data_IF_924518211919
#
_entry.id   IF_924518211919
#
_cell.length_a   1.000
_cell.length_b   1.000
_cell.length_c   1.000
_cell.angle_alpha   90.00
_cell.angle_beta   90.00
_cell.angle_gamma   90.00
#
_symmetry.space_group_name_H-M   'P 1'
#
loop_
_entity.id
_entity.type
_entity.pdbx_description
1 polymer ?
#
# COMPACT_ATOMS: atom_id res chain seq x y z
N UNK A 1 -32.18 21.35 -3.20
CA UNK A 1 -32.23 20.20 -4.57
C UNK A 1 -31.27 19.77 -4.03
N UNK A 2 -31.00 18.04 -3.85
CA UNK A 2 -29.91 17.64 -3.38
C UNK A 2 -29.06 17.15 -5.18
N UNK A 3 -27.80 17.25 -4.79
CA UNK A 3 -27.02 17.27 -6.37
C UNK A 3 -25.54 16.22 -6.06
N UNK A 4 -25.19 15.44 -6.72
CA UNK A 4 -24.85 14.35 -6.72
C UNK A 4 -23.50 14.46 -7.84
N UNK A 5 -22.37 13.96 -7.20
CA UNK A 5 -21.15 14.32 -8.60
C UNK A 5 -20.60 12.68 -8.53
N UNK A 6 -19.92 12.18 -9.03
CA UNK A 6 -19.30 11.15 -9.91
C UNK A 6 -18.52 11.64 -11.00
N UNK A 7 -17.65 10.93 -10.10
CA UNK A 7 -16.19 11.18 -10.56
C UNK A 7 -15.61 9.81 -11.34
N UNK A 8 -15.31 9.65 -12.33
CA UNK A 8 -14.42 8.27 -13.04
C UNK A 8 -12.83 8.75 -12.89
N UNK A 9 -11.57 7.98 -12.53
CA UNK A 9 -10.39 8.87 -12.16
C UNK A 9 -10.03 7.95 -12.92
N UNK A 10 -9.10 8.71 -13.99
CA UNK A 10 -7.44 8.13 -14.39
C UNK A 10 -6.02 8.52 -14.16
N UNK A 11 -5.35 7.84 -14.20
CA UNK A 11 -4.28 8.59 -13.77
C UNK A 11 -4.19 10.30 -14.04
N UNK A 12 -4.30 10.80 -15.18
CA UNK A 12 -4.27 11.82 -15.95
C UNK A 12 -5.34 12.63 -16.11
N UNK A 13 -6.30 12.08 -16.33
CA UNK A 13 -7.65 13.01 -16.38
C UNK A 13 -8.51 12.51 -15.59
N UNK A 14 -9.71 13.39 -15.20
CA UNK A 14 -10.74 13.14 -14.24
C UNK A 14 -12.45 13.77 -15.01
N UNK A 15 -13.09 12.41 -15.66
CA UNK A 15 -14.27 12.54 -16.12
C UNK A 15 -15.05 13.09 -15.21
N UNK A 16 -15.96 14.09 -14.85
CA UNK A 16 -16.85 14.55 -13.81
C UNK A 16 -18.09 14.77 -14.17
N UNK A 17 -19.32 13.92 -13.94
CA UNK A 17 -20.95 14.26 -13.94
C UNK A 17 -21.68 14.35 -12.34
N UNK A 18 -22.17 15.63 -12.90
CA UNK A 18 -23.33 16.19 -11.88
C UNK A 18 -24.86 15.48 -12.23
N UNK A 19 -25.12 14.81 -10.95
CA UNK A 19 -26.94 14.67 -11.20
C UNK A 19 -27.36 15.16 -10.17
N UNK A 20 -29.00 15.91 -10.14
CA UNK A 20 -29.47 15.97 -9.44
C UNK A 20 -30.56 14.89 -9.11
N UNK A 21 -31.27 15.00 -8.01
CA UNK A 21 -31.84 14.17 -6.61
C UNK A 21 -32.98 13.15 -7.85
N UNK A 22 -33.50 13.55 -8.92
CA UNK A 22 -34.24 13.52 -9.99
C UNK A 22 -33.66 12.16 -10.87
N UNK A 23 -32.01 12.28 -10.99
CA UNK A 23 -31.02 11.91 -12.18
C UNK A 23 -31.03 12.94 -13.46
N UNK A 24 -31.12 13.82 -13.47
CA UNK A 24 -31.37 14.92 -14.67
C UNK A 24 -29.88 15.00 -14.29
N UNK A 25 -28.89 15.12 -15.51
CA UNK A 25 -27.66 15.44 -16.05
C UNK A 25 -27.66 17.02 -15.76
N UNK A 26 -27.00 17.72 -15.09
CA UNK A 26 -26.43 19.41 -14.69
C UNK A 26 -25.56 19.59 -15.83
N UNK A 27 -24.40 19.35 -15.24
CA UNK A 27 -23.09 19.25 -15.97
C UNK A 27 -21.79 17.87 -15.76
N UNK A 28 -21.69 18.33 -17.18
CA UNK A 28 -20.10 16.96 -17.00
C UNK A 28 -18.98 17.62 -18.01
N UNK A 29 -17.98 17.29 -17.59
CA UNK A 29 -16.39 18.12 -17.59
C UNK A 29 -15.42 16.85 -17.59
N UNK A 30 -14.46 17.05 -18.83
CA UNK A 30 -13.24 16.38 -18.47
C UNK A 30 -12.14 17.22 -17.85
N UNK A 31 -11.47 16.90 -16.62
CA UNK A 31 -10.93 17.98 -15.81
C UNK A 31 -8.89 17.08 -16.26
N UNK A 32 -8.25 18.02 -15.79
CA UNK A 32 -6.78 16.93 -15.16
C UNK A 32 -6.98 16.28 -13.88
N UNK A 33 -6.50 15.36 -13.63
CA UNK A 33 -6.86 14.92 -12.06
C UNK A 33 -5.97 15.19 -11.07
N UNK A 34 -5.81 16.90 -10.71
CA UNK A 34 -5.60 17.14 -9.67
C UNK A 34 -6.36 17.67 -8.71
N UNK A 35 -6.09 17.62 -7.50
CA UNK A 35 -7.20 18.09 -6.64
C UNK A 35 -7.78 19.39 -6.43
N UNK A 36 -6.65 20.36 -6.97
CA UNK A 36 -7.02 21.66 -6.54
C UNK A 36 -8.28 22.04 -7.94
N UNK A 37 -7.64 21.36 -9.19
CA UNK A 37 -8.73 21.67 -10.27
C UNK A 37 -10.35 20.88 -10.02
N UNK A 38 -10.37 19.63 -9.46
CA UNK A 38 -11.93 19.19 -9.54
C UNK A 38 -12.29 20.10 -8.37
N UNK A 39 -11.51 20.47 -6.95
CA UNK A 39 -12.18 21.34 -6.20
C UNK A 39 -12.57 22.66 -6.26
N UNK A 40 -11.60 23.38 -7.14
CA UNK A 40 -12.08 24.77 -7.79
C UNK A 40 -13.71 24.35 -8.97
N UNK A 41 -13.43 23.43 -9.78
CA UNK A 41 -14.48 23.41 -10.69
C UNK A 41 -15.92 22.70 -10.12
N UNK A 42 -15.36 22.12 -8.60
CA UNK A 42 -17.06 21.82 -7.76
C UNK A 42 -17.32 22.84 -7.03
N UNK A 43 -16.51 23.73 -6.55
CA UNK A 43 -16.81 25.15 -5.87
C UNK A 43 -17.31 26.13 -6.42
N UNK A 44 -17.25 26.15 -8.03
CA UNK A 44 -17.43 27.73 -8.95
C UNK A 44 -18.68 27.13 -9.36
N UNK A 45 -19.04 25.76 -8.91
CA UNK A 45 -20.80 25.43 -9.51
C UNK A 45 -22.07 26.53 -8.97
N UNK A 46 -23.35 26.75 -9.08
CA UNK A 46 -23.97 27.89 -8.62
C UNK A 46 -25.09 26.77 -7.63
N UNK A 47 -24.69 25.10 -7.54
CA UNK A 47 -25.13 24.50 -6.77
C UNK A 47 -24.57 23.94 -5.72
N UNK A 48 -24.83 23.22 -4.62
CA UNK A 48 -23.86 22.74 -3.58
C UNK A 48 -23.98 21.39 -3.89
N UNK A 49 -23.17 20.92 -3.95
CA UNK A 49 -22.78 19.30 -4.50
C UNK A 49 -23.31 18.74 -2.59
N UNK A 50 -23.98 17.53 -2.65
CA UNK A 50 -24.63 17.15 -1.11
C UNK A 50 -23.52 15.68 -1.10
N UNK A 51 -23.00 15.00 -2.08
CA UNK A 51 -21.47 13.97 -2.48
C UNK A 51 -21.10 13.67 -3.22
N UNK A 52 -19.74 13.38 -3.15
CA UNK A 52 -19.09 13.29 -4.34
C UNK A 52 -18.30 11.63 -4.44
N UNK A 53 -18.83 10.87 -5.56
CA UNK A 53 -18.58 9.74 -5.43
C UNK A 53 -17.37 9.07 -6.65
N UNK A 54 -16.59 7.92 -6.38
CA UNK A 54 -15.78 7.11 -7.21
C UNK A 54 -15.39 6.42 -6.52
N UNK A 55 -15.32 5.17 -7.81
CA UNK A 55 -14.60 3.91 -7.28
C UNK A 55 -13.16 3.82 -6.76
N UNK A 56 -12.77 2.69 -5.66
CA UNK A 56 -11.82 2.67 -5.49
C UNK A 56 -10.58 1.99 -6.04
N UNK A 57 -9.55 2.98 -6.72
CA UNK A 57 -8.13 2.64 -7.46
C UNK A 57 -6.71 3.50 -6.89
N UNK A 58 -6.23 3.60 -7.20
CA UNK A 58 -4.64 4.26 -6.79
C UNK A 58 -4.85 5.70 -6.40
N UNK A 59 -5.61 5.87 -7.06
CA UNK A 59 -5.69 7.67 -6.65
C UNK A 59 -6.59 8.25 -5.40
N UNK A 60 -7.47 7.27 -5.33
CA UNK A 60 -8.92 7.52 -4.69
C UNK A 60 -8.33 7.80 -3.17
N UNK A 61 -7.22 7.55 -2.45
CA UNK A 61 -6.74 7.89 -0.93
C UNK A 61 -6.37 9.65 -1.15
N UNK A 62 -6.00 9.94 -2.19
CA UNK A 62 -5.56 11.14 -2.30
C UNK A 62 -6.33 12.20 -2.59
N UNK A 63 -7.19 11.85 -3.57
CA UNK A 63 -9.03 12.69 -4.16
C UNK A 63 -9.32 12.50 -2.62
N UNK A 64 -9.34 11.20 -1.92
CA UNK A 64 -10.99 11.31 -0.92
C UNK A 64 -10.56 12.40 0.83
N UNK A 65 -9.03 12.15 0.59
CA UNK A 65 -8.96 13.11 1.81
C UNK A 65 -8.54 14.58 1.50
N UNK A 66 -8.02 14.85 0.04
CA UNK A 66 -7.98 15.85 -0.22
C UNK A 66 -9.65 16.65 -0.38
N UNK A 67 -10.17 16.08 -0.79
CA UNK A 67 -11.73 16.97 -0.87
C UNK A 67 -12.41 16.85 0.26
N UNK A 68 -12.19 16.09 1.30
CA UNK A 68 -12.98 15.67 2.51
C UNK A 68 -12.16 17.43 3.16
N UNK A 69 -10.95 17.44 2.94
CA UNK A 69 -10.29 19.18 3.65
C UNK A 69 -10.92 19.86 3.15
N UNK A 70 -11.63 20.36 1.90
CA UNK A 70 -11.85 21.21 0.83
C UNK A 70 -13.70 21.23 1.47
N UNK A 71 -14.12 20.70 2.26
CA UNK A 71 -15.46 20.46 3.38
C UNK A 71 -16.40 19.55 2.43
N UNK A 72 -16.10 19.02 1.57
CA UNK A 72 -16.78 17.83 0.51
C UNK A 72 -17.34 16.83 1.41
N UNK A 73 -18.44 16.37 1.00
CA UNK A 73 -18.69 15.09 1.74
C UNK A 73 -18.36 13.96 0.71
N UNK A 74 -17.44 12.92 0.60
CA UNK A 74 -16.86 11.76 -0.20
C UNK A 74 -16.99 10.45 0.35
N UNK A 75 -17.16 9.50 -1.15
CA UNK A 75 -18.07 8.28 -0.49
C UNK A 75 -16.43 7.28 -1.85
N UNK A 76 -15.48 6.39 -1.36
CA UNK A 76 -15.20 5.93 -2.27
C UNK A 76 -16.06 4.58 -2.47
N UNK A 77 -16.43 4.13 -3.01
CA UNK A 77 -17.59 2.47 -3.82
C UNK A 77 -16.31 1.62 -4.00
N UNK A 78 -16.57 0.81 -3.70
CA UNK A 78 -16.11 -0.86 -4.32
C UNK A 78 -16.33 -1.45 -5.60
N UNK A 79 -14.96 -0.96 -6.38
CA UNK A 79 -14.65 -1.38 -7.93
C UNK A 79 -15.14 -1.76 -8.55
N UNK A 80 -15.59 -3.24 -7.83
CA UNK A 80 -16.09 -4.80 -8.30
C UNK A 80 -17.67 -4.47 -8.86
N UNK A 81 -18.34 -3.65 -7.67
CA UNK A 81 -19.92 -3.37 -7.64
C UNK A 81 -20.44 -2.47 -8.76
N UNK A 82 -19.51 -1.03 -8.12
CA UNK A 82 -19.73 -0.37 -9.71
C UNK A 82 -19.33 -0.57 -10.90
N UNK A 83 -18.11 -1.23 -11.22
CA UNK A 83 -17.55 -2.11 -12.52
C UNK A 83 -18.85 -3.09 -13.03
N UNK A 84 -19.27 -3.55 -11.96
CA UNK A 84 -20.89 -4.89 -12.13
C UNK A 84 -22.51 -3.92 -12.36
N UNK A 85 -22.30 -2.78 -11.93
CA UNK A 85 -23.79 -1.84 -12.60
C UNK A 85 -23.58 -0.68 -13.91
N UNK A 86 -22.05 -0.64 -13.83
CA UNK A 86 -22.17 0.44 -15.56
C UNK A 86 -21.55 -0.52 -16.54
N UNK A 87 -21.29 -1.94 -16.23
CA UNK A 87 -21.12 -2.79 -17.29
C UNK A 87 -22.49 -3.29 -18.12
N UNK A 88 -23.67 -2.76 -17.60
CA UNK A 88 -25.26 -3.00 -17.86
C UNK A 88 -25.21 -1.80 -18.75
N UNK A 89 -24.73 -0.84 -18.89
CA UNK A 89 -24.84 0.30 -20.25
C UNK A 89 -24.21 0.21 -21.41
N UNK A 90 -25.33 -0.02 -22.47
CA UNK A 90 -24.82 -0.15 -23.53
C UNK A 90 -23.27 0.09 -24.32
N UNK A 91 -23.00 2.04 -24.13
CA UNK A 91 -22.20 2.39 -24.32
C UNK A 91 -20.62 2.98 -23.23
N UNK A 92 -19.65 2.02 -23.38
CA UNK A 92 -19.07 2.51 -22.37
C UNK A 92 -18.19 3.84 -22.54
N UNK A 93 -17.67 4.83 -22.19
CA UNK A 93 -17.15 6.28 -22.16
C UNK A 93 -17.12 6.58 -20.79
N UNK A 94 -16.03 7.10 -20.61
CA UNK A 94 -15.50 7.73 -18.74
C UNK A 94 -17.13 8.79 -18.86
N UNK A 95 -17.35 9.71 -19.52
CA UNK A 95 -18.60 10.21 -19.38
C UNK A 95 -19.47 9.32 -19.14
N UNK A 96 -19.61 8.17 -19.38
CA UNK A 96 -20.82 7.53 -19.28
C UNK A 96 -20.55 6.69 -17.88
N UNK A 97 -19.40 6.45 -17.92
CA UNK A 97 -18.60 5.97 -16.50
C UNK A 97 -19.17 6.82 -14.88
N UNK A 98 -18.21 8.12 -15.41
CA UNK A 98 -18.91 9.20 -14.67
C UNK A 98 -20.25 9.38 -14.24
N UNK A 99 -20.69 9.46 -15.19
CA UNK A 99 -22.59 9.57 -15.13
C UNK A 99 -23.06 8.26 -14.17
N UNK A 100 -23.04 7.19 -14.24
CA UNK A 100 -22.89 6.29 -14.15
C UNK A 100 -22.50 6.16 -12.46
N UNK A 101 -21.60 6.46 -11.88
CA UNK A 101 -21.25 6.52 -10.92
C UNK A 101 -22.08 7.96 -9.94
N UNK A 102 -21.95 8.64 -10.55
CA UNK A 102 -23.27 9.67 -9.94
C UNK A 102 -24.82 9.24 -9.95
N UNK A 103 -25.01 8.92 -10.44
CA UNK A 103 -26.22 7.67 -10.38
C UNK A 103 -26.33 6.70 -9.12
N UNK A 104 -25.56 6.20 -8.72
CA UNK A 104 -25.32 5.26 -7.95
C UNK A 104 -24.78 5.14 -7.04
N UNK A 105 -23.83 6.88 -6.82
CA UNK A 105 -24.29 7.71 -5.74
C UNK A 105 -25.73 8.13 -5.09
N UNK A 106 -26.14 8.66 -5.88
CA UNK A 106 -27.67 9.49 -5.92
C UNK A 106 -28.65 7.98 -5.34
N UNK A 107 -28.43 6.74 -5.71
CA UNK A 107 -29.22 5.82 -5.20
C UNK A 107 -29.44 5.10 -4.00
N UNK A 108 -28.02 5.02 -3.54
CA UNK A 108 -27.69 5.23 -2.32
C UNK A 108 -26.89 3.22 -2.26
N UNK A 109 -26.94 2.63 -3.72
CA UNK A 109 -27.27 1.37 -4.38
C UNK A 109 -25.36 1.17 -3.81
N UNK A 110 -24.95 1.09 -3.12
CA UNK A 110 -23.41 1.10 -3.38
C UNK A 110 -23.01 0.60 -2.01
N UNK A 111 -21.55 -0.20 -2.10
CA UNK A 111 -21.13 -0.61 -0.97
C UNK A 111 -19.72 0.41 -0.69
N UNK A 112 -19.55 0.97 0.99
CA UNK A 112 -18.57 2.02 0.75
C UNK A 112 -17.01 1.58 1.03
N UNK A 113 -16.26 1.81 0.39
CA UNK A 113 -14.36 1.42 0.71
C UNK A 113 -14.17 2.05 2.48
N UNK A 114 -13.78 1.73 3.06
CA UNK A 114 -12.93 2.01 3.78
C UNK A 114 -11.46 3.07 3.58
N UNK A 115 -11.60 3.76 3.73
CA UNK A 115 -10.03 4.82 3.46
C UNK A 115 -9.39 4.77 4.47
N UNK A 116 -8.16 4.29 4.92
CA UNK A 116 -7.25 4.20 5.35
C UNK A 116 -6.72 5.59 6.07
N UNK A 117 -6.73 6.07 7.32
CA UNK A 117 -6.16 7.02 7.64
C UNK A 117 -4.26 7.24 7.72
N UNK A 118 -4.48 8.81 7.23
CA UNK A 118 -3.15 9.28 6.43
C UNK A 118 -2.00 8.41 7.42
N UNK A 119 -1.99 8.57 8.99
CA UNK A 119 -1.23 7.72 10.12
C UNK A 119 -1.10 6.50 9.77
N UNK A 120 -2.61 5.61 9.12
CA UNK A 120 -2.32 3.83 9.39
C UNK A 120 -1.60 3.92 7.44
N UNK A 121 -1.33 4.88 6.76
CA UNK A 121 -0.98 4.88 5.65
C UNK A 121 0.77 5.03 5.40
N UNK A 122 1.33 6.22 6.52
CA UNK A 122 2.86 6.68 6.62
C UNK A 122 3.20 5.09 7.65
N UNK A 123 2.66 4.34 8.29
CA UNK A 123 2.74 3.06 9.12
C UNK A 123 2.98 2.21 7.49
N UNK A 124 2.06 2.13 6.70
CA UNK A 124 2.16 1.31 5.55
C UNK A 124 3.69 1.59 4.97
N UNK A 125 3.66 3.10 4.62
CA UNK A 125 4.87 2.60 3.60
C UNK A 125 6.19 3.01 4.28
N UNK A 126 6.33 3.46 5.47
CA UNK A 126 7.86 2.86 6.31
C UNK A 126 7.57 1.40 6.76
N UNK A 127 6.99 0.52 6.82
CA UNK A 127 6.85 -0.78 6.79
C UNK A 127 7.21 -1.57 5.46
N UNK A 128 6.26 -0.85 4.02
CA UNK A 128 6.96 -1.52 3.11
C UNK A 128 8.18 -1.01 2.41
N UNK A 129 8.70 0.36 2.72
CA UNK A 129 10.05 0.71 2.15
C UNK A 129 11.09 -0.38 2.77
N UNK A 130 10.75 -0.65 4.71
CA UNK A 130 11.47 -1.21 5.57
C UNK A 130 11.99 -2.48 4.50
N UNK A 131 11.02 -3.36 4.16
CA UNK A 131 10.66 -4.55 3.24
C UNK A 131 11.46 -4.51 1.88
N UNK A 132 11.46 -3.29 1.06
CA UNK A 132 12.01 -3.41 -0.27
C UNK A 132 13.18 -3.68 0.05
N UNK A 133 13.78 -2.47 0.78
CA UNK A 133 15.65 -2.50 0.93
C UNK A 133 16.25 -3.52 1.65
N UNK A 134 15.26 -4.32 2.51
CA UNK A 134 15.65 -5.64 3.03
C UNK A 134 15.89 -6.53 1.65
N UNK A 135 14.36 -7.06 0.69
CA UNK A 135 14.54 -7.54 0.27
C UNK A 135 15.94 -7.60 -0.92
N UNK A 136 16.07 -5.98 -1.28
CA UNK A 136 17.37 -5.87 -2.25
C UNK A 136 18.72 -5.65 -1.99
N UNK A 137 18.85 -5.77 -0.42
CA UNK A 137 20.11 -6.14 0.24
C UNK A 137 20.43 -8.36 0.17
N UNK A 138 19.22 -8.62 0.51
CA UNK A 138 19.39 -10.09 0.14
C UNK A 138 19.41 -10.47 -1.68
N UNK A 139 18.69 -9.64 -2.41
CA UNK A 139 18.75 -9.71 -3.85
C UNK A 139 21.12 -9.73 -4.11
N UNK A 140 21.17 -8.52 -3.95
CA UNK A 140 22.42 -7.98 -4.04
C UNK A 140 23.78 -9.58 -3.45
N UNK A 141 23.53 -9.60 -2.36
CA UNK A 141 23.97 -10.78 -1.44
C UNK A 141 24.14 -11.81 -2.46
N UNK A 142 22.86 -12.30 -3.06
CA UNK A 142 22.86 -13.78 -3.48
C UNK A 142 23.89 -13.28 -4.84
N UNK A 143 23.50 -12.22 -5.45
CA UNK A 143 23.99 -12.11 -6.81
C UNK A 143 25.97 -12.24 -6.61
N UNK A 144 26.55 -11.63 -5.39
CA UNK A 144 27.87 -11.68 -5.13
C UNK A 144 27.97 -13.36 -4.85
N UNK A 145 27.17 -13.86 -4.21
CA UNK A 145 27.56 -15.35 -4.15
C UNK A 145 27.50 -16.15 -5.09
N UNK A 146 26.37 -15.64 -5.90
CA UNK A 146 26.65 -16.73 -7.57
C UNK A 146 28.05 -16.49 -8.45
N UNK A 147 28.39 -14.96 -8.29
CA UNK A 147 29.58 -14.34 -9.15
C UNK A 147 31.00 -15.31 -8.68
N UNK A 148 30.92 -15.23 -7.30
CA UNK A 148 31.98 -16.09 -6.40
C UNK A 148 32.28 -17.07 -6.73
N UNK A 149 31.06 -18.25 -6.92
CA UNK A 149 30.91 -19.58 -7.23
C UNK A 149 31.47 -19.51 -8.73
N UNK A 150 31.70 -18.40 -9.40
CA UNK A 150 31.87 -19.32 -11.27
C UNK A 150 33.77 -18.96 -10.92
N UNK A 151 34.17 -18.38 -9.98
CA UNK A 151 35.50 -18.63 -9.61
C UNK A 151 36.61 -19.39 -8.77
N UNK A 152 35.17 -19.87 -8.48
CA UNK A 152 35.60 -21.47 -7.19
C UNK A 152 35.49 -21.06 -6.02
N UNK A 153 35.51 -19.46 -5.43
CA UNK A 153 35.04 -19.14 -4.19
C UNK A 153 33.67 -19.55 -3.44
N UNK A 154 33.98 -20.33 -2.54
CA UNK A 154 32.48 -20.89 -1.95
C UNK A 154 32.16 -19.87 -0.33
N UNK A 155 31.57 -19.20 0.17
CA UNK A 155 31.32 -18.90 0.75
C UNK A 155 30.37 -19.69 2.24
N UNK A 156 30.78 -19.42 2.69
CA UNK A 156 29.72 -20.15 4.49
C UNK A 156 28.31 -20.41 3.81
N UNK A 157 27.75 -21.87 4.25
CA UNK A 157 25.98 -22.02 4.22
C UNK A 157 25.34 -20.68 4.69
N UNK A 158 25.71 -20.16 5.62
CA UNK A 158 25.20 -19.48 6.54
C UNK A 158 26.12 -18.03 6.73
N UNK A 159 25.66 -16.42 6.25
CA UNK A 159 26.91 -15.42 7.03
C UNK A 159 25.52 -14.64 6.97
N UNK A 160 25.52 -14.18 8.43
CA UNK A 160 24.48 -12.73 8.60
C UNK A 160 24.57 -11.76 7.90
N UNK A 161 23.51 -11.19 7.64
CA UNK A 161 23.55 -9.87 6.79
C UNK A 161 24.59 -8.77 7.36
N UNK A 162 24.48 -8.67 8.65
CA UNK A 162 25.41 -7.73 9.54
C UNK A 162 27.20 -7.86 9.13
N UNK A 163 27.09 -9.13 8.81
CA UNK A 163 28.66 -9.83 8.96
C UNK A 163 29.18 -9.95 7.13
N UNK A 164 28.19 -9.70 6.68
CA UNK A 164 28.27 -10.31 4.89
C UNK A 164 29.51 -9.81 4.26
N UNK A 165 29.50 -8.53 4.12
CA UNK A 165 30.43 -7.36 3.79
C UNK A 165 32.16 -7.78 3.91
N UNK A 166 31.90 -7.52 5.83
CA UNK A 166 33.43 -7.57 6.10
C UNK A 166 33.71 -9.24 5.80
N UNK A 167 33.02 -10.58 5.65
CA UNK A 167 33.42 -11.38 5.46
C UNK A 167 33.95 -11.63 3.82
N UNK A 168 33.20 -11.11 2.76
CA UNK A 168 33.28 -11.29 1.48
C UNK A 168 34.37 -10.06 0.51
N UNK A 169 34.55 -8.64 1.39
CA UNK A 169 35.45 -7.89 0.69
C UNK A 169 36.62 -8.03 0.96
N UNK A 170 37.63 -8.82 1.76
CA UNK A 170 38.78 -9.15 1.68
C UNK A 170 39.13 -10.43 0.89
N UNK A 171 37.88 -11.17 0.29
CA UNK A 171 37.99 -12.38 -0.51
C UNK A 171 37.98 -11.55 -1.82
N UNK A 172 37.17 -10.41 -2.04
CA UNK A 172 37.01 -10.24 -3.43
C UNK A 172 38.65 -9.23 -3.95
N UNK A 173 39.17 -8.67 -2.96
CA UNK A 173 40.06 -7.83 -2.72
C UNK A 173 41.88 -8.47 -3.10
N UNK A 174 41.85 -9.70 -3.09
CA UNK A 174 42.44 -10.36 -3.26
C UNK A 174 42.91 -10.72 -4.87
N UNK A 175 41.79 -10.43 -5.59
CA UNK A 175 41.98 -10.85 -7.03
C UNK A 175 41.43 -9.29 -7.79
N UNK A 176 42.21 -8.57 -8.50
CA UNK A 176 41.85 -7.24 -9.37
C UNK A 176 40.59 -7.39 -9.57
N UNK A 177 40.25 -8.63 -10.77
CA UNK A 177 39.44 -8.49 -12.15
C UNK A 177 38.21 -8.78 -10.55
N UNK A 178 38.05 -9.50 -9.72
CA UNK A 178 36.94 -9.40 -9.20
C UNK A 178 37.05 -8.13 -7.94
N UNK A 179 37.72 -7.69 -7.71
CA UNK A 179 37.86 -5.86 -7.52
C UNK A 179 37.01 -5.06 -7.83
N UNK A 180 37.27 -5.48 -9.19
CA UNK A 180 36.88 -4.44 -10.59
C UNK A 180 35.65 -4.60 -11.01
N UNK A 181 35.33 -5.64 -10.73
CA UNK A 181 33.75 -5.73 -10.92
C UNK A 181 32.59 -6.22 -9.84
N UNK A 182 33.28 -6.27 -8.81
CA UNK A 182 32.20 -6.82 -7.82
C UNK A 182 31.99 -5.96 -6.68
N UNK A 183 33.25 -4.92 -6.04
CA UNK A 183 33.51 -3.82 -5.04
C UNK A 183 31.97 -2.97 -5.26
N UNK A 184 31.78 -2.27 -6.42
CA UNK A 184 30.74 -1.39 -6.25
C UNK A 184 29.27 -1.81 -5.97
N UNK A 185 29.31 -3.14 -6.02
CA UNK A 185 28.29 -4.26 -5.98
C UNK A 185 28.06 -4.39 -4.72
N UNK A 186 29.10 -4.31 -3.83
CA UNK A 186 29.12 -4.78 -2.59
C UNK A 186 28.79 -3.45 -1.86
N UNK A 187 29.31 -1.95 -2.23
CA UNK A 187 29.09 -0.76 -1.53
C UNK A 187 27.83 -0.55 -1.71
N UNK A 188 26.86 -0.79 -2.81
CA UNK A 188 25.64 -0.75 -3.00
C UNK A 188 24.67 -1.52 -2.02
N UNK A 189 25.01 -2.89 -1.68
CA UNK A 189 24.67 -4.22 -0.96
C UNK A 189 24.68 -2.74 0.80
N UNK A 190 25.34 -2.50 0.42
CA UNK A 190 26.08 -2.14 2.29
C UNK A 190 25.46 -0.61 2.27
N UNK A 191 24.94 -0.24 1.71
CA UNK A 191 24.27 1.80 1.56
C UNK A 191 22.65 1.11 1.65
N UNK A 192 22.56 -0.01 1.11
CA UNK A 192 21.18 -0.60 0.99
C UNK A 192 20.53 -0.86 2.84
N UNK A 193 21.88 -2.12 2.94
CA UNK A 193 21.57 -2.67 4.57
C UNK A 193 21.53 -1.04 5.67
N UNK A 194 22.61 -0.21 5.91
CA UNK A 194 22.73 0.93 6.20
C UNK A 194 21.31 1.67 6.55
N UNK A 195 20.90 1.74 5.62
CA UNK A 195 19.24 2.72 5.42
C UNK A 195 18.13 1.33 5.84
N UNK A 196 17.97 0.11 5.54
CA UNK A 196 17.07 -0.85 6.31
C UNK A 196 17.38 -1.07 7.39
N UNK A 197 18.42 -1.24 8.24
CA UNK A 197 18.72 -1.00 9.69
C UNK A 197 18.58 0.17 10.72
N UNK A 198 18.19 1.77 9.83
CA UNK A 198 17.97 2.83 10.43
C UNK A 198 16.54 2.72 10.06
N UNK A 199 15.88 1.88 8.82
CA UNK A 199 14.23 1.80 8.62
C UNK A 199 13.62 0.89 10.08
N UNK A 200 14.33 -0.25 10.26
CA UNK A 200 14.54 -1.21 11.42
C UNK A 200 14.03 -0.91 12.54
N UNK A 201 14.80 0.60 12.56
CA UNK A 201 14.70 1.17 14.32
C UNK A 201 13.44 1.91 14.41
N UNK A 202 13.05 2.97 13.44
CA UNK A 202 12.47 3.65 13.33
C UNK A 202 10.65 2.56 13.28
N UNK A 203 10.92 1.10 12.20
CA UNK A 203 9.68 0.67 13.04
C UNK A 203 9.76 0.07 14.38
N UNK A 204 10.55 -0.32 14.77
CA UNK A 204 10.28 -0.31 16.06
C UNK A 204 10.46 0.59 17.63
N UNK A 205 11.04 1.89 17.23
CA UNK A 205 10.48 2.49 17.81
C UNK A 205 8.67 2.85 18.02
N UNK A 206 8.49 3.00 16.53
CA UNK A 206 6.77 3.32 16.44
C UNK A 206 6.05 2.26 17.13
N UNK A 207 6.71 1.01 16.96
CA UNK A 207 5.82 -0.23 17.57
C UNK A 207 5.70 0.54 19.45
N UNK A 208 7.14 0.48 20.17
CA UNK A 208 7.45 0.80 21.49
C UNK A 208 6.55 2.03 21.91
N UNK A 209 6.41 2.89 21.02
CA UNK A 209 5.04 4.12 21.79
C UNK A 209 4.34 4.23 21.58
N UNK A 210 3.65 2.95 21.00
CA UNK A 210 2.43 2.68 21.08
C UNK A 210 1.76 1.40 21.72
N UNK A 211 0.63 1.69 22.49
CA UNK A 211 0.16 1.15 24.11
C UNK A 211 -0.58 0.25 23.17
N UNK A 212 -1.10 -0.26 21.86
CA UNK A 212 -1.84 -1.52 21.47
C UNK A 212 -0.27 -1.92 20.38
N UNK A 213 0.33 -2.04 20.13
CA UNK A 213 1.48 -2.67 19.88
C UNK A 213 2.09 -3.21 20.99
N UNK A 214 2.13 -2.51 21.32
CA UNK A 214 2.85 -3.25 23.19
C UNK A 214 1.73 -4.30 24.19
N UNK A 215 0.80 -4.09 23.99
CA UNK A 215 -0.05 -4.91 24.05
C UNK A 215 -0.14 -6.14 23.03
N UNK A 216 -0.66 -6.11 22.23
CA UNK A 216 0.12 -6.96 20.89
C UNK A 216 0.93 -8.09 21.31
N UNK A 217 2.29 -7.26 21.74
CA UNK A 217 3.66 -7.70 21.54
C UNK A 217 3.89 -8.27 22.97
N UNK A 218 3.30 -8.80 23.86
CA UNK A 218 2.91 -9.65 25.08
C UNK A 218 3.10 -10.86 24.43
N UNK A 219 1.91 -11.51 23.27
CA UNK A 219 1.63 -12.17 22.64
C UNK A 219 2.78 -13.33 22.15
N UNK A 220 2.91 -14.23 22.61
CA UNK A 220 4.23 -15.29 22.07
C UNK A 220 4.23 -15.07 20.33
N UNK A 221 5.44 -14.57 20.10
CA UNK A 221 5.77 -15.06 18.34
C UNK A 221 5.21 -13.30 17.56
N UNK A 222 4.27 -12.48 18.46
CA UNK A 222 4.07 -11.20 18.12
C UNK A 222 5.42 -9.93 18.34
N UNK A 223 6.30 -9.79 17.08
CA UNK A 223 7.47 -8.51 17.18
C UNK A 223 6.18 -7.17 16.54
N UNK A 224 7.52 -6.34 16.85
CA UNK A 224 6.90 -5.07 16.50
C UNK A 224 6.28 -4.53 15.38
N UNK A 225 6.96 -5.45 13.81
CA UNK A 225 6.70 -5.32 12.95
C UNK A 225 5.43 -6.16 12.59
N UNK A 226 5.45 -7.43 13.11
CA UNK A 226 3.92 -7.78 13.11
C UNK A 226 2.59 -7.37 13.59
N UNK A 227 2.83 -6.37 14.87
CA UNK A 227 1.96 -5.87 15.99
C UNK A 227 1.51 -4.62 14.62
N UNK A 228 2.30 -3.24 14.53
CA UNK A 228 2.31 -2.47 13.61
C UNK A 228 2.06 -2.72 12.41
N UNK A 229 2.54 -3.58 11.59
CA UNK A 229 1.85 -4.39 10.74
C UNK A 229 0.28 -4.91 10.63
N UNK A 230 -0.25 -5.14 11.71
CA UNK A 230 -1.88 -5.28 12.59
C UNK A 230 -2.63 -4.39 12.78
N UNK A 231 -2.20 -3.67 13.52
CA UNK A 231 -2.56 -2.20 13.96
C UNK A 231 -2.74 -1.65 12.40
N UNK A 232 -2.01 -1.37 11.98
CA UNK A 232 -2.58 -0.29 10.27
C UNK A 232 -2.90 -0.98 9.21
N UNK A 233 -3.37 -2.28 9.15
CA UNK A 233 -4.11 -2.68 8.40
C UNK A 233 -5.54 -2.93 8.63
N UNK A 234 -5.66 -3.17 10.09
CA UNK A 234 -6.93 -2.64 10.60
C UNK A 234 -7.75 -1.49 10.70
N UNK A 235 -6.50 0.16 11.31
CA UNK A 235 -6.79 1.08 11.18
C UNK A 235 -7.96 1.79 12.39
N UNK A 236 -9.00 1.77 11.95
CA UNK A 236 -10.17 1.74 12.83
C UNK A 236 -10.81 -0.24 13.04
N UNK A 237 -10.55 -0.61 14.55
CA UNK A 237 -11.04 -1.39 15.21
C UNK A 237 -12.62 -1.29 15.02
N UNK A 238 -13.64 -0.79 15.45
CA UNK A 238 -14.95 -0.11 15.58
C UNK A 238 -15.92 -0.28 14.36
N UNK A 239 -15.22 -0.35 12.95
CA UNK A 239 -15.81 -0.75 11.95
C UNK A 239 -16.06 -2.57 11.82
N UNK A 240 -15.43 -3.01 12.53
CA UNK A 240 -15.77 -4.12 12.81
C UNK A 240 -16.63 -5.39 13.49
N UNK A 241 -18.10 -5.59 12.60
CA UNK A 241 -18.92 -6.01 13.82
C UNK A 241 -18.55 -7.46 14.44
N UNK A 242 -17.52 -8.14 13.62
CA UNK A 242 -17.04 -9.74 13.97
C UNK A 242 -15.51 -9.69 13.80
N UNK A 243 -14.67 -10.44 14.53
CA UNK A 243 -13.56 -10.77 14.84
C UNK A 243 -13.02 -11.22 13.42
N UNK A 244 -13.77 -12.09 12.97
CA UNK A 244 -13.16 -12.88 11.21
C UNK A 244 -13.32 -11.84 10.10
N UNK A 245 -13.86 -10.86 10.05
CA UNK A 245 -13.76 -9.90 8.99
C UNK A 245 -12.60 -9.28 9.27
N UNK A 246 -11.96 -9.13 10.43
CA UNK A 246 -10.68 -8.38 11.09
C UNK A 246 -9.95 -9.05 10.41
N UNK A 247 -9.46 -10.39 10.85
CA UNK A 247 -8.59 -11.11 10.39
C UNK A 247 -8.65 -11.26 8.93
N UNK A 248 -9.39 -11.23 8.38
CA UNK A 248 -9.31 -11.42 6.73
C UNK A 248 -8.90 -9.99 6.13
N UNK A 249 -8.96 -8.77 6.60
CA UNK A 249 -8.55 -7.51 6.19
C UNK A 249 -7.43 -7.33 6.77
N UNK A 250 -6.59 -8.40 7.43
CA UNK A 250 -5.42 -8.56 8.10
C UNK A 250 -4.46 -9.52 6.86
N UNK A 251 -4.83 -10.65 6.68
CA UNK A 251 -4.86 -11.71 5.86
C UNK A 251 -4.45 -10.51 4.44
N UNK A 252 -5.20 -9.90 3.87
CA UNK A 252 -5.41 -9.13 2.54
C UNK A 252 -4.05 -7.99 2.84
N UNK A 253 -4.01 -7.38 3.76
CA UNK A 253 -3.22 -6.48 3.78
C UNK A 253 -1.52 -6.61 4.44
N UNK A 254 -1.65 -8.16 4.37
CA UNK A 254 -0.44 -8.70 5.05
C UNK A 254 0.11 -9.53 3.78
N UNK A 255 -0.90 -9.91 2.93
CA UNK A 255 -0.21 -10.50 1.75
C UNK A 255 0.80 -10.31 0.96
N UNK A 256 1.78 -8.98 1.20
CA UNK A 256 2.97 -9.01 0.35
C UNK A 256 4.05 -9.76 0.49
N UNK A 257 3.62 -10.17 1.94
CA UNK A 257 4.86 -11.14 2.55
C UNK A 257 4.75 -12.49 2.56
N UNK A 258 4.53 -13.79 2.16
CA UNK A 258 4.61 -15.12 3.21
C UNK A 258 6.19 -15.17 3.34
N UNK A 259 6.65 -15.14 3.89
CA UNK A 259 7.73 -15.79 4.72
C UNK A 259 6.90 -17.32 5.52
N UNK A 260 6.93 -18.14 4.77
CA UNK A 260 6.46 -19.18 4.91
C UNK A 260 8.13 -19.82 5.84
N UNK A 261 8.53 -19.76 6.81
CA UNK A 261 9.82 -20.42 7.80
C UNK A 261 9.11 -21.28 8.83
N UNK A 262 8.06 -22.26 8.45
CA UNK A 262 8.03 -23.19 9.32
C UNK A 262 9.20 -23.77 10.40
N UNK A 263 9.09 -23.67 11.32
CA UNK A 263 10.33 -24.21 12.32
C UNK A 263 10.12 -25.66 12.10
N UNK A 264 10.89 -26.76 11.46
CA UNK A 264 10.97 -28.18 11.69
C UNK A 264 11.15 -28.84 12.39
N UNK A 265 10.02 -29.25 13.22
CA UNK A 265 10.09 -30.13 14.09
C UNK A 265 11.21 -31.00 13.74
N UNK A 266 12.30 -31.51 14.07
CA UNK A 266 13.12 -32.89 13.87
C UNK A 266 12.78 -33.38 15.00
N UNK A 267 11.68 -34.70 15.18
CA UNK A 267 11.68 -35.52 16.29
C UNK A 267 12.67 -36.11 16.55
N UNK A 268 13.57 -36.07 17.17
CA UNK A 268 14.74 -37.39 17.57
C UNK A 268 13.93 -38.61 17.66
N UNK A 269 13.99 -39.89 16.91
CA UNK A 269 13.68 -41.09 17.49
C UNK A 269 15.25 -42.16 17.63
N UNK A 270 15.74 -41.65 18.65
CA UNK A 270 16.25 -43.42 19.53
C UNK A 270 15.90 -44.58 18.79
N UNK A 271 16.67 -45.54 17.91
CA UNK A 271 16.85 -46.87 18.18
C UNK A 271 18.08 -47.52 17.81
#
# INVERSE_FOLDING_TARGET
MEYYAGLDVSLRSCAVCIVDGQGTVLHERELPCELEEIAEYLTALPVPIERIGFESGTLSQHLFYGLKAEGFDVVCMEARQVSAALSAMRNKTDRNDARGIAQILRTGWFSPVHMKSREAHGVRALLSTRKALLSKTIDLANEVRGLLKIFGIRLPKTVKHGSFDGVVRPMIEMDEVLAHAMLPLLDARLGLYQHFLELDRRVKRAASQDKVCMRMMTVPGVGPIAALTFKAAVDDPARFKRSRAQAEVVRRGSGGGQDRRRPGHRLNRAR
#
